data_IF_706079294512
#
_entry.id   IF_706079294512
#
_cell.length_a   1.000
_cell.length_b   1.000
_cell.length_c   1.000
_cell.angle_alpha   90.00
_cell.angle_beta   90.00
_cell.angle_gamma   90.00
#
_symmetry.space_group_name_H-M   'P 1'
#
loop_
_entity.id
_entity.type
_entity.pdbx_description
1 polymer ?
#
# COMPACT_ATOMS: atom_id res chain seq x y z
N UNK A 1 -4.17 17.31 -18.48
CA UNK A 1 -4.49 16.32 -19.39
C UNK A 1 -5.71 16.85 -19.32
N UNK A 2 -6.56 16.57 -20.79
CA UNK A 2 -8.06 17.50 -20.94
C UNK A 2 -9.02 16.71 -20.66
N UNK A 3 -10.00 17.37 -20.19
CA UNK A 3 -11.43 16.79 -19.26
C UNK A 3 -11.64 15.40 -20.41
N UNK A 4 -11.67 15.43 -20.96
CA UNK A 4 -12.67 14.42 -21.78
C UNK A 4 -11.34 13.20 -21.47
N UNK A 5 -10.54 12.78 -21.46
CA UNK A 5 -9.03 11.73 -20.83
C UNK A 5 -9.26 11.63 -19.10
N UNK A 6 -9.64 12.38 -18.60
CA UNK A 6 -10.13 12.21 -17.31
C UNK A 6 -11.36 11.38 -16.96
N UNK A 7 -12.32 11.67 -17.75
CA UNK A 7 -13.90 10.78 -18.01
C UNK A 7 -13.58 9.69 -18.24
N UNK A 8 -12.80 9.77 -19.34
CA UNK A 8 -12.37 8.09 -19.92
C UNK A 8 -11.86 7.25 -18.47
N UNK A 9 -10.62 7.39 -18.04
CA UNK A 9 -9.88 7.25 -17.31
C UNK A 9 -11.28 7.01 -16.13
N UNK A 10 -11.83 8.08 -15.68
CA UNK A 10 -13.37 7.80 -14.31
C UNK A 10 -13.80 6.12 -14.74
N UNK A 11 -14.33 6.06 -16.12
CA UNK A 11 -14.86 4.94 -16.67
C UNK A 11 -14.47 3.34 -16.26
N UNK A 12 -12.85 3.87 -16.66
CA UNK A 12 -12.20 2.78 -16.16
C UNK A 12 -12.44 2.17 -15.56
N UNK A 13 -12.13 3.81 -14.24
CA UNK A 13 -11.96 3.02 -12.73
C UNK A 13 -13.54 2.76 -12.01
N UNK A 14 -14.31 3.04 -12.52
CA UNK A 14 -15.85 2.62 -12.26
C UNK A 14 -16.25 1.17 -12.69
N UNK A 15 -15.89 0.99 -13.99
CA UNK A 15 -15.59 -0.47 -14.12
C UNK A 15 -14.93 -1.55 -13.85
N UNK A 16 -13.80 -1.37 -13.63
CA UNK A 16 -12.57 -2.19 -13.16
C UNK A 16 -13.06 -3.45 -12.01
N UNK A 17 -13.82 -2.97 -11.04
CA UNK A 17 -14.38 -4.03 -10.30
C UNK A 17 -15.11 -5.24 -10.98
N UNK A 18 -15.83 -4.95 -12.16
CA UNK A 18 -16.45 -5.93 -12.71
C UNK A 18 -15.58 -6.90 -14.25
N UNK A 19 -15.30 -6.03 -14.50
CA UNK A 19 -14.06 -6.38 -15.70
C UNK A 19 -12.17 -6.25 -15.57
N UNK A 20 -11.48 -6.78 -16.13
CA UNK A 20 -10.20 -6.89 -16.40
C UNK A 20 -9.96 -5.97 -17.25
N UNK A 21 -10.66 -5.68 -18.52
CA UNK A 21 -10.64 -4.75 -19.29
C UNK A 21 -11.92 -4.49 -19.63
N UNK A 22 -12.13 -3.20 -19.43
CA UNK A 22 -13.00 -2.48 -19.75
C UNK A 22 -13.85 -2.49 -21.08
N UNK A 23 -14.87 -3.28 -21.80
CA UNK A 23 -15.21 -2.98 -22.64
C UNK A 23 -15.83 -1.03 -23.37
N UNK A 24 -14.92 -1.00 -24.56
CA UNK A 24 -15.36 0.10 -25.09
C UNK A 24 -16.21 1.30 -25.44
N UNK A 25 -17.13 -0.24 -25.30
CA UNK A 25 -18.96 0.81 -25.80
C UNK A 25 -19.36 0.91 -24.30
N UNK A 26 -19.13 0.32 -23.19
CA UNK A 26 -19.33 0.77 -21.85
C UNK A 26 -18.38 1.90 -21.08
N UNK A 27 -17.14 2.21 -21.87
CA UNK A 27 -16.45 3.60 -21.47
C UNK A 27 -17.25 4.55 -22.05
N UNK A 28 -17.54 4.53 -23.39
CA UNK A 28 -18.77 5.12 -24.39
C UNK A 28 -19.97 5.93 -23.34
N UNK A 29 -20.17 4.84 -22.91
CA UNK A 29 -21.91 4.91 -22.20
C UNK A 29 -21.98 6.13 -20.86
N UNK A 30 -20.96 5.26 -20.07
CA UNK A 30 -20.37 6.43 -19.32
C UNK A 30 -19.93 7.76 -19.02
N UNK A 31 -18.89 8.05 -20.09
CA UNK A 31 -18.15 9.22 -20.40
C UNK A 31 -19.08 9.91 -20.89
N UNK A 32 -20.12 9.68 -21.48
CA UNK A 32 -20.42 10.67 -22.54
C UNK A 32 -20.13 10.97 -23.69
N UNK A 33 -19.32 10.16 -24.47
CA UNK A 33 -18.27 10.17 -25.32
C UNK A 33 -18.28 9.38 -26.38
N UNK A 34 -18.70 9.68 -27.67
CA UNK A 34 -18.98 8.73 -28.80
C UNK A 34 -18.04 7.75 -28.77
N UNK A 35 -17.90 6.61 -29.41
CA UNK A 35 -17.49 5.49 -29.40
C UNK A 35 -16.21 5.54 -30.09
N UNK A 36 -16.07 5.82 -31.32
CA UNK A 36 -15.01 6.33 -32.44
C UNK A 36 -14.03 7.47 -31.40
N UNK A 37 -14.42 7.91 -30.64
CA UNK A 37 -13.54 9.13 -29.93
C UNK A 37 -12.91 8.31 -28.88
N UNK A 38 -14.14 7.44 -27.84
CA UNK A 38 -13.64 6.80 -27.19
C UNK A 38 -12.62 6.12 -27.57
N UNK A 39 -12.10 5.21 -28.63
CA UNK A 39 -11.00 4.16 -28.86
C UNK A 39 -9.96 5.13 -29.76
N UNK A 40 -10.24 5.88 -30.17
CA UNK A 40 -8.99 7.00 -30.46
C UNK A 40 -8.05 7.34 -29.18
N UNK A 41 -8.67 7.95 -28.20
CA UNK A 41 -8.48 8.54 -27.02
C UNK A 41 -8.12 7.16 -26.33
N UNK A 42 -8.19 6.16 -26.58
CA UNK A 42 -7.61 5.17 -25.53
C UNK A 42 -6.65 4.63 -25.79
N UNK A 43 -6.16 4.65 -27.39
CA UNK A 43 -4.96 4.19 -28.08
C UNK A 43 -3.90 5.39 -27.83
N UNK A 44 -4.59 6.91 -27.72
CA UNK A 44 -3.69 7.52 -27.48
C UNK A 44 -3.16 7.53 -25.74
N UNK A 45 -4.05 6.88 -25.01
CA UNK A 45 -3.55 6.66 -23.91
C UNK A 45 -2.63 5.53 -23.49
N UNK A 46 -2.60 4.69 -24.46
CA UNK A 46 -2.15 3.16 -23.98
C UNK A 46 -0.76 3.60 -24.89
N UNK A 47 -0.41 4.62 -25.76
CA UNK A 47 0.62 4.73 -26.24
C UNK A 47 1.34 5.80 -25.41
N UNK A 48 1.10 6.32 -24.49
CA UNK A 48 1.60 7.27 -23.06
C UNK A 48 1.95 6.47 -21.91
N UNK A 49 1.60 4.81 -22.12
CA UNK A 49 1.55 3.48 -20.85
C UNK A 49 0.86 4.52 -19.81
N UNK A 50 -0.74 4.53 -20.19
CA UNK A 50 -1.70 4.41 -19.15
C UNK A 50 -2.20 3.99 -19.18
N UNK A 51 -3.20 3.32 -20.41
CA UNK A 51 -3.53 2.07 -20.63
C UNK A 51 -3.04 0.78 -21.03
N UNK A 52 -3.78 -0.42 -20.96
CA UNK A 52 -3.47 -1.55 -21.36
C UNK A 52 -4.64 -0.84 -22.39
N UNK A 53 -4.93 -1.62 -23.81
CA UNK A 53 -5.62 -1.73 -24.86
C UNK A 53 -5.34 -3.46 -25.10
N UNK A 54 -6.68 -4.39 -25.39
CA UNK A 54 -7.07 -5.37 -25.59
C UNK A 54 -7.82 -5.38 -26.73
N UNK A 55 -7.78 -6.21 -28.02
CA UNK A 55 -8.87 -6.79 -28.72
C UNK A 55 -8.96 -8.46 -28.41
N UNK A 56 -10.35 -8.72 -27.51
CA UNK A 56 -11.00 -9.52 -27.34
C UNK A 56 -11.78 -9.87 -28.56
N UNK A 57 -12.95 -10.57 -27.96
CA UNK A 57 -14.25 -10.32 -28.90
C UNK A 57 -14.74 -8.63 -28.65
N UNK A 58 -14.54 -8.06 -28.40
CA UNK A 58 -14.60 -6.44 -27.98
C UNK A 58 -13.41 -5.94 -27.85
N UNK A 59 -13.11 -4.35 -28.18
CA UNK A 59 -12.23 -3.62 -27.65
C UNK A 59 -11.67 -3.09 -26.08
N UNK A 60 -11.31 -3.51 -25.23
CA UNK A 60 -11.10 -2.95 -24.17
C UNK A 60 -10.15 -2.38 -23.43
N UNK A 61 -10.24 -1.84 -22.66
CA UNK A 61 -8.56 -1.01 -21.80
C UNK A 61 -8.70 -1.35 -20.46
N UNK A 62 -7.47 -1.53 -19.96
CA UNK A 62 -7.74 -1.31 -18.49
C UNK A 62 -6.24 -0.62 -17.74
N UNK A 63 -6.41 0.02 -16.66
CA UNK A 63 -5.29 0.88 -16.04
C UNK A 63 -3.93 -0.13 -16.39
N UNK A 64 -2.52 0.90 -16.56
CA UNK A 64 -1.07 -0.03 -15.96
C UNK A 64 -1.00 0.75 -14.83
N UNK A 65 -0.12 0.44 -14.24
CA UNK A 65 0.25 0.81 -12.61
C UNK A 65 0.55 2.43 -12.75
N UNK A 66 1.11 2.91 -13.94
CA UNK A 66 1.69 4.60 -14.21
C UNK A 66 0.05 5.40 -14.44
N UNK A 67 -0.83 4.51 -14.85
CA UNK A 67 -2.23 5.35 -15.24
C UNK A 67 -3.56 4.97 -13.45
N UNK A 68 -3.10 4.39 -13.56
CA UNK A 68 -3.71 3.87 -12.33
C UNK A 68 -3.66 4.69 -10.92
N UNK A 69 -1.71 5.40 -10.91
CA UNK A 69 -0.97 6.35 -10.04
C UNK A 69 -1.39 7.85 -10.37
N UNK A 70 -1.38 8.24 -11.72
CA UNK A 70 -1.58 8.82 -12.15
C UNK A 70 -2.83 9.54 -12.01
N UNK A 71 -3.95 8.71 -12.09
CA UNK A 71 -5.34 8.84 -11.69
C UNK A 71 -6.24 9.07 -10.75
N UNK A 72 -4.92 8.30 -9.53
CA UNK A 72 -5.27 8.69 -8.07
C UNK A 72 -4.66 9.88 -7.64
N UNK A 73 -3.69 10.37 -8.59
CA UNK A 73 -2.98 11.63 -8.06
C UNK A 73 -4.13 12.62 -8.22
N UNK A 74 -4.34 12.37 -9.40
CA UNK A 74 -5.59 13.16 -9.84
C UNK A 74 -6.45 13.38 -9.04
N UNK A 75 -7.26 12.25 -8.61
CA UNK A 75 -8.24 12.15 -7.56
C UNK A 75 -7.86 13.24 -6.12
N UNK A 76 -6.70 12.70 -5.64
CA UNK A 76 -5.91 13.55 -4.85
C UNK A 76 -6.29 15.40 -4.97
N UNK A 77 -5.33 15.46 -6.22
CA UNK A 77 -5.71 16.92 -6.16
C UNK A 77 -6.83 17.63 -6.31
N UNK A 78 -7.64 16.76 -7.19
CA UNK A 78 -9.34 17.38 -7.62
C UNK A 78 -9.82 17.92 -6.13
N UNK A 79 -9.31 16.75 -4.61
CA UNK A 79 -10.02 17.19 -3.91
C UNK A 79 -9.23 18.31 -3.20
N UNK A 80 -8.22 18.94 -3.55
CA UNK A 80 -7.05 19.60 -2.90
C UNK A 80 -6.52 19.59 -1.70
N UNK A 81 -6.24 17.85 -1.70
CA UNK A 81 -5.28 16.94 -0.55
C UNK A 81 -4.37 16.94 -0.92
N UNK A 82 -3.63 17.35 -2.37
CA UNK A 82 -2.29 17.19 -2.41
C UNK A 82 -1.93 18.66 -3.75
N UNK A 83 -1.32 19.39 -3.36
CA UNK A 83 -0.65 20.29 -4.06
C UNK A 83 0.45 20.03 -5.03
N UNK A 84 1.40 19.68 -4.69
CA UNK A 84 2.35 19.16 -5.61
C UNK A 84 3.30 17.51 -5.79
N UNK A 85 3.23 16.99 -6.79
CA UNK A 85 4.15 16.02 -6.47
C UNK A 85 5.78 16.48 -6.44
N UNK A 86 6.42 15.50 -5.44
CA UNK A 86 8.23 16.33 -5.30
C UNK A 86 8.83 14.92 -5.99
N UNK A 87 9.77 14.51 -5.70
CA UNK A 87 11.08 13.28 -5.86
C UNK A 87 10.73 12.36 -5.64
N UNK A 88 10.99 11.17 -6.07
CA UNK A 88 10.92 9.77 -5.63
C UNK A 88 11.76 9.52 -4.70
N UNK A 89 11.51 9.08 -3.35
CA UNK A 89 12.18 8.67 -2.35
C UNK A 89 12.69 7.03 -2.57
N UNK A 90 11.24 6.13 -3.00
CA UNK A 90 11.63 4.78 -3.57
C UNK A 90 11.01 3.98 -4.30
N UNK A 91 11.38 3.01 -4.87
CA UNK A 91 10.69 2.06 -5.96
C UNK A 91 10.98 1.05 -5.51
N UNK A 92 9.97 -0.03 -5.04
CA UNK A 92 10.06 -1.29 -4.60
C UNK A 92 9.26 -1.94 -5.69
N UNK A 93 9.02 -3.52 -5.36
CA UNK A 93 8.31 -4.44 -6.25
C UNK A 93 6.61 -4.26 -5.85
N UNK A 94 6.63 -3.67 -5.00
CA UNK A 94 4.86 -3.56 -4.19
C UNK A 94 4.75 -2.05 -4.30
N UNK A 95 5.69 -1.45 -4.33
CA UNK A 95 5.11 0.35 -4.13
C UNK A 95 5.69 1.47 -5.02
N UNK A 96 5.57 2.61 -4.96
CA UNK A 96 6.71 3.83 -5.60
C UNK A 96 6.06 4.50 -4.67
N UNK A 97 7.43 5.65 -3.83
CA UNK A 97 6.94 6.33 -2.60
C UNK A 97 7.68 7.73 -3.47
N UNK A 98 6.65 8.64 -3.18
CA UNK A 98 7.11 9.99 -3.86
C UNK A 98 6.98 11.32 -2.31
N UNK A 99 8.02 12.11 -2.26
CA UNK A 99 7.56 13.50 -1.26
C UNK A 99 6.76 13.75 -2.09
N UNK A 100 5.72 14.85 -1.19
CA UNK A 100 4.59 15.77 -1.73
C UNK A 100 4.41 16.82 -1.19
N UNK A 101 3.75 17.79 -1.41
CA UNK A 101 3.31 18.87 -1.03
C UNK A 101 1.62 18.89 -0.59
N UNK A 102 1.16 18.48 0.77
CA UNK A 102 -0.12 18.43 0.41
C UNK A 102 -0.55 19.88 1.18
N UNK A 103 -2.04 19.87 1.63
CA UNK A 103 -2.74 20.61 2.15
C UNK A 103 -2.37 20.71 4.13
N UNK A 104 -1.46 19.96 4.01
CA UNK A 104 -1.12 19.52 5.63
C UNK A 104 0.50 19.91 6.05
N UNK A 105 1.04 19.84 4.73
CA UNK A 105 2.41 20.69 5.10
C UNK A 105 3.42 19.44 3.56
N UNK A 106 4.47 18.84 4.24
CA UNK A 106 5.31 18.10 3.48
C UNK A 106 4.95 16.49 3.98
N UNK A 107 4.97 15.96 2.94
CA UNK A 107 3.77 14.51 3.06
C UNK A 107 4.22 13.14 2.26
N UNK A 108 4.09 12.00 2.62
CA UNK A 108 3.97 11.30 1.18
C UNK A 108 3.56 10.73 0.61
N UNK A 109 3.77 10.14 -0.46
CA UNK A 109 2.23 9.48 -1.33
C UNK A 109 3.11 8.07 -1.46
N UNK A 110 2.37 7.39 -1.68
CA UNK A 110 2.54 6.03 -1.50
C UNK A 110 1.73 5.66 -2.63
N UNK A 111 2.19 4.83 -3.82
CA UNK A 111 1.13 4.41 -4.47
C UNK A 111 1.68 2.78 -4.52
N UNK A 112 0.55 2.10 -4.28
CA UNK A 112 0.44 0.57 -4.27
C UNK A 112 0.49 -0.08 -5.84
N UNK A 113 1.46 -1.09 -6.20
CA UNK A 113 1.79 -1.91 -7.33
C UNK A 113 1.98 -3.44 -6.54
N UNK A 114 1.15 -4.71 -7.39
CA UNK A 114 1.22 -5.76 -7.28
C UNK A 114 2.77 -6.14 -7.01
N UNK A 115 3.07 -6.63 -6.52
CA UNK A 115 4.26 -7.77 -6.40
C UNK A 115 4.32 -8.66 -5.59
N UNK A 116 3.29 -9.26 -4.87
CA UNK A 116 3.31 -10.57 -4.19
C UNK A 116 3.11 -12.02 -4.92
N UNK A 117 4.09 -13.11 -4.78
CA UNK A 117 4.11 -13.90 -5.74
C UNK A 117 2.63 -15.12 -5.30
N UNK A 118 2.08 -14.86 -3.74
CA UNK A 118 0.66 -15.78 -3.57
C UNK A 118 -0.10 -15.61 -4.28
N UNK A 119 -0.55 -14.24 -4.61
CA UNK A 119 -1.43 -14.11 -5.64
C UNK A 119 -1.15 -14.60 -6.99
N UNK A 120 -0.02 -15.18 -7.41
CA UNK A 120 0.17 -15.85 -8.87
C UNK A 120 -0.49 -17.25 -8.37
N UNK A 121 -1.23 -18.18 -7.56
CA UNK A 121 -1.93 -19.04 -7.51
C UNK A 121 -2.91 -18.79 -7.02
N UNK A 122 -3.43 -17.14 -6.68
CA UNK A 122 -4.86 -16.79 -6.92
C UNK A 122 -5.74 -17.09 -7.95
N UNK A 123 -4.54 -16.23 -8.97
CA UNK A 123 -4.83 -16.27 -10.27
C UNK A 123 -5.30 -17.76 -11.22
N UNK A 124 -4.79 -18.57 -10.67
CA UNK A 124 -5.27 -19.93 -11.31
C UNK A 124 -6.39 -20.28 -11.19
N UNK A 125 -7.42 -19.50 -9.97
CA UNK A 125 -8.70 -20.68 -9.55
C UNK A 125 -9.82 -19.91 -10.09
N UNK A 126 -9.98 -18.69 -10.58
CA UNK A 126 -11.34 -18.18 -10.51
C UNK A 126 -11.67 -17.61 -11.47
N UNK A 127 -12.46 -18.13 -12.95
CA UNK A 127 -12.74 -17.68 -14.25
C UNK A 127 -13.59 -16.30 -14.20
N UNK A 128 -13.82 -15.28 -13.06
CA UNK A 128 -15.13 -14.18 -12.96
C UNK A 128 -13.75 -12.86 -11.97
N UNK A 129 -13.57 -12.01 -13.01
CA UNK A 129 -13.97 -10.67 -12.54
C UNK A 129 -13.22 -9.92 -11.25
N UNK A 130 -12.71 -10.67 -10.32
CA UNK A 130 -12.56 -10.29 -9.30
C UNK A 130 -11.04 -10.07 -8.27
N UNK A 131 -10.19 -10.12 -9.00
CA UNK A 131 -8.84 -9.95 -8.40
C UNK A 131 -7.67 -10.14 -9.58
N UNK A 132 -7.79 -8.68 -10.22
CA UNK A 132 -6.81 -8.63 -11.52
C UNK A 132 -5.88 -7.24 -10.65
N UNK A 133 -4.66 -6.93 -10.99
CA UNK A 133 -3.86 -6.10 -10.70
C UNK A 133 -4.48 -4.54 -10.22
N UNK A 134 -5.55 -3.63 -11.06
CA UNK A 134 -5.97 -2.71 -10.19
C UNK A 134 -6.97 -2.57 -9.11
N UNK A 135 -7.54 -3.44 -9.25
CA UNK A 135 -8.60 -3.97 -8.01
C UNK A 135 -7.52 -4.60 -7.02
N UNK A 136 -6.72 -5.18 -7.09
CA UNK A 136 -5.61 -5.63 -6.08
C UNK A 136 -4.69 -4.30 -5.53
N UNK A 137 -4.19 -3.75 -6.60
CA UNK A 137 -3.31 -2.01 -5.86
C UNK A 137 -4.00 -1.55 -5.04
N UNK A 138 -5.99 -1.09 -5.52
CA UNK A 138 -6.68 -0.19 -4.91
C UNK A 138 -7.09 -0.75 -3.56
N UNK A 139 -7.32 -2.20 -3.93
CA UNK A 139 -7.22 -2.89 -1.97
C UNK A 139 -6.33 -3.01 -1.04
N UNK A 140 -4.92 -3.23 -1.60
CA UNK A 140 -3.56 -3.22 -0.68
C UNK A 140 -3.57 -1.59 -0.01
N UNK A 141 -4.09 -0.45 -0.59
CA UNK A 141 -3.76 0.93 -0.61
C UNK A 141 -5.06 1.07 0.59
N UNK A 142 -6.21 0.77 0.35
CA UNK A 142 -7.08 0.95 1.04
C UNK A 142 -6.28 -0.09 2.36
N UNK A 143 -6.29 -1.43 2.12
CA UNK A 143 -6.41 -2.02 3.50
C UNK A 143 -4.88 -1.21 4.59
N UNK A 144 -4.13 -0.63 3.63
CA UNK A 144 -2.48 -0.06 4.31
C UNK A 144 -3.22 1.16 5.34
N UNK A 145 -4.14 2.33 4.62
CA UNK A 145 -4.97 3.38 4.99
C UNK A 145 -6.03 2.84 6.44
N UNK A 146 -6.58 1.70 6.08
CA UNK A 146 -7.38 1.61 7.50
C UNK A 146 -6.58 1.18 8.93
N UNK A 147 -5.66 0.26 8.14
CA UNK A 147 -4.75 -0.05 9.39
C UNK A 147 -3.73 1.28 9.80
N UNK A 148 -3.30 2.38 9.38
CA UNK A 148 -3.01 4.16 9.66
C UNK A 148 -4.39 3.90 10.36
N UNK A 149 -5.49 3.92 10.15
CA UNK A 149 -6.66 5.07 10.99
C UNK A 149 -6.58 4.23 12.30
N UNK A 150 -6.41 2.50 12.08
CA UNK A 150 -7.10 2.12 13.10
C UNK A 150 -5.36 1.95 14.49
N UNK A 151 -4.47 2.83 14.15
CA UNK A 151 -2.81 2.30 15.01
C UNK A 151 -2.52 3.43 15.27
N UNK A 152 -2.51 4.68 14.67
CA UNK A 152 -2.39 6.03 14.67
C UNK A 152 -3.09 6.69 15.84
N UNK A 153 -2.22 7.07 16.95
CA UNK A 153 -2.30 7.52 18.40
C UNK A 153 -2.24 6.36 19.26
N UNK A 154 -2.05 5.00 18.84
CA UNK A 154 -1.42 4.21 19.66
C UNK A 154 -0.41 3.30 19.52
N UNK A 155 0.13 3.27 18.25
CA UNK A 155 1.27 2.56 17.71
C UNK A 155 2.51 3.68 17.13
N UNK A 156 3.20 4.15 17.43
CA UNK A 156 4.10 4.88 16.57
C UNK A 156 4.12 4.50 14.81
N UNK A 157 3.22 5.12 14.14
CA UNK A 157 3.07 5.15 12.38
C UNK A 157 2.53 6.12 11.97
N UNK A 158 2.93 6.52 10.88
CA UNK A 158 3.14 7.62 10.15
C UNK A 158 1.32 8.16 10.68
N UNK A 159 0.70 9.21 10.03
CA UNK A 159 -0.84 9.88 10.62
C UNK A 159 -1.23 9.23 8.97
N UNK A 160 -2.13 8.86 8.86
CA UNK A 160 -2.67 8.81 7.62
C UNK A 160 -3.55 10.06 7.20
N UNK A 161 -3.40 10.74 6.26
CA UNK A 161 -4.08 11.83 5.45
C UNK A 161 -5.28 11.62 4.70
N UNK A 162 -5.30 10.88 3.67
CA UNK A 162 -6.03 10.02 2.70
C UNK A 162 -5.71 9.14 1.74
N UNK A 163 -6.70 8.60 1.22
CA UNK A 163 -6.84 7.36 0.48
C UNK A 163 -7.73 7.57 -1.02
N UNK A 164 -7.18 7.19 -2.38
CA UNK A 164 -7.67 7.51 -3.43
C UNK A 164 -7.18 6.33 -4.57
N UNK A 165 -7.98 5.70 -4.96
CA UNK A 165 -7.65 4.26 -5.71
C UNK A 165 -6.27 3.96 -4.94
N UNK A 166 -5.28 3.85 -5.99
CA UNK A 166 -3.75 2.70 -5.69
C UNK A 166 -2.92 4.08 -4.41
N UNK A 167 -3.34 5.01 -4.32
CA UNK A 167 -2.79 6.04 -3.61
C UNK A 167 -3.22 6.36 -2.23
N UNK A 168 -1.83 6.14 -0.86
CA UNK A 168 -2.15 6.85 0.35
C UNK A 168 -1.20 7.53 0.52
N UNK A 169 -1.75 8.67 0.86
CA UNK A 169 -1.49 9.73 1.43
C UNK A 169 -1.06 10.05 2.81
N UNK A 170 0.19 10.69 3.68
CA UNK A 170 0.68 10.18 4.89
C UNK A 170 1.72 10.93 5.29
N UNK A 171 1.90 11.06 6.65
CA UNK A 171 2.89 12.07 7.09
C UNK A 171 4.35 11.70 6.70
N UNK A 172 5.50 12.20 6.28
CA UNK A 172 6.49 12.15 6.37
C UNK A 172 6.94 11.74 7.44
N UNK A 173 7.97 10.70 7.71
CA UNK A 173 8.70 10.91 8.91
C UNK A 173 9.86 11.19 8.80
N UNK A 174 10.81 11.55 9.28
CA UNK A 174 11.78 12.11 9.26
C UNK A 174 13.06 11.02 10.16
N UNK A 175 13.06 10.09 9.81
CA UNK A 175 13.59 8.55 10.08
C UNK A 175 14.34 7.39 8.80
N UNK A 176 15.02 6.85 9.04
CA UNK A 176 15.91 6.10 8.04
C UNK A 176 15.38 4.56 8.88
N UNK A 177 14.62 3.51 7.55
CA UNK A 177 14.74 2.18 7.61
C UNK A 177 15.98 1.80 8.11
N UNK A 178 15.16 0.88 9.31
CA UNK A 178 16.61 -0.02 10.30
C UNK A 178 17.51 -0.80 9.56
N UNK A 179 17.47 -0.91 8.23
CA UNK A 179 17.99 -1.85 7.58
C UNK A 179 19.92 -0.79 7.46
N UNK A 180 19.28 0.43 7.01
CA UNK A 180 20.18 1.24 6.42
C UNK A 180 20.56 1.90 7.68
N UNK A 181 20.74 1.78 8.86
CA UNK A 181 21.39 2.07 10.14
C UNK A 181 21.79 1.29 10.78
N UNK A 182 23.59 1.55 11.60
CA UNK A 182 23.57 1.18 12.19
C UNK A 182 23.40 1.53 14.17
N UNK A 183 23.12 0.58 14.71
CA UNK A 183 22.15 1.11 16.17
C UNK A 183 23.45 1.44 16.97
N UNK A 184 23.38 1.98 18.05
CA UNK A 184 24.01 2.09 18.89
C UNK A 184 23.77 1.31 20.12
N UNK A 185 22.54 1.40 20.01
CA UNK A 185 21.94 0.50 21.46
C UNK A 185 20.87 -0.69 20.81
N UNK A 186 21.31 -1.37 19.79
CA UNK A 186 20.38 -2.06 19.65
C UNK A 186 19.30 -3.47 20.11
N UNK A 187 19.64 -2.98 20.87
CA UNK A 187 19.06 -4.56 22.30
C UNK A 187 17.92 -3.18 22.97
N UNK A 188 18.10 -1.88 22.99
CA UNK A 188 16.75 -1.02 23.37
C UNK A 188 16.07 -0.77 22.42
N UNK A 189 16.52 -1.02 20.83
CA UNK A 189 15.11 -0.62 19.68
C UNK A 189 14.65 -1.73 19.64
N UNK A 190 15.41 -2.96 20.10
CA UNK A 190 14.58 -4.05 19.76
C UNK A 190 13.21 -4.50 20.81
N UNK A 191 13.58 -4.00 22.06
CA UNK A 191 12.52 -3.55 22.83
C UNK A 191 11.74 -3.11 22.21
N UNK A 192 11.90 -1.17 21.92
CA UNK A 192 10.90 -0.17 21.34
C UNK A 192 9.84 -1.43 20.55
N UNK A 193 10.51 -2.17 19.75
CA UNK A 193 9.99 -2.73 18.19
C UNK A 193 9.14 -3.72 18.78
N UNK A 194 9.34 -4.65 19.94
CA UNK A 194 8.41 -5.05 20.19
C UNK A 194 7.24 -4.74 21.60
N UNK A 195 7.48 -3.50 21.69
CA UNK A 195 6.46 -2.63 22.58
C UNK A 195 5.43 -2.20 21.53
N UNK A 196 6.19 -2.14 20.30
CA UNK A 196 4.74 -1.31 19.16
C UNK A 196 4.40 -2.38 18.93
N UNK A 197 4.66 -3.50 18.60
CA UNK A 197 4.17 -4.97 18.05
C UNK A 197 3.05 -5.45 19.18
N UNK A 198 3.15 -5.07 20.60
CA UNK A 198 2.23 -5.84 21.53
C UNK A 198 1.31 -4.58 21.51
N UNK A 199 1.52 -3.20 21.33
CA UNK A 199 0.36 -2.31 21.43
C UNK A 199 -0.49 -2.49 20.11
N UNK A 200 0.21 -2.59 18.89
CA UNK A 200 -0.32 -3.23 17.95
C UNK A 200 -1.68 -4.33 17.91
N UNK A 201 -0.78 -5.29 19.01
CA UNK A 201 -1.57 -6.48 18.90
C UNK A 201 -2.88 -6.43 19.44
N UNK A 202 -2.54 -5.83 20.61
CA UNK A 202 -4.41 -5.40 21.58
C UNK A 202 -5.20 -4.41 20.55
N UNK A 203 -4.40 -3.57 19.75
CA UNK A 203 -5.21 -3.11 18.60
C UNK A 203 -6.10 -3.84 18.14
N UNK A 204 -6.14 -5.07 18.04
CA UNK A 204 -6.47 -6.20 17.38
C UNK A 204 -5.86 -6.40 15.67
N UNK A 205 -4.43 -6.06 15.43
CA UNK A 205 -3.69 -5.62 14.59
C UNK A 205 -2.65 -6.77 14.44
N UNK A 206 -2.17 -7.56 13.64
CA UNK A 206 -0.56 -7.65 13.22
C UNK A 206 -0.74 -7.24 12.19
N UNK A 207 0.77 -6.96 11.99
CA UNK A 207 1.47 -6.28 10.76
C UNK A 207 1.09 -7.17 9.68
N UNK A 208 1.17 -8.48 9.81
CA UNK A 208 1.59 -9.64 8.64
C UNK A 208 2.80 -9.04 7.52
N UNK A 209 3.81 -8.68 7.80
CA UNK A 209 5.05 -8.65 7.03
C UNK A 209 6.10 -7.98 7.83
N UNK A 210 5.93 -7.39 9.10
CA UNK A 210 7.26 -6.91 9.51
C UNK A 210 8.67 -7.47 9.83
N UNK A 211 9.30 -6.05 9.42
CA UNK A 211 11.13 -6.82 8.73
C UNK A 211 11.64 -5.70 8.92
N UNK A 212 13.20 -5.48 9.01
CA UNK A 212 13.95 -4.59 9.02
C UNK A 212 13.87 -3.49 8.31
N UNK A 213 12.84 -4.14 7.34
CA UNK A 213 12.82 -2.81 6.04
C UNK A 213 11.68 -2.19 6.21
N UNK A 214 10.40 -2.46 7.43
CA UNK A 214 8.92 -1.83 7.73
C UNK A 214 9.20 -1.08 8.93
N UNK A 215 10.58 -0.62 9.42
CA UNK A 215 10.91 -0.51 10.64
C UNK A 215 11.58 0.93 10.56
N UNK A 216 11.11 2.08 10.76
CA UNK A 216 11.83 3.11 10.58
C UNK A 216 12.92 4.09 12.49
N UNK A 217 13.26 4.11 11.90
CA UNK A 217 14.74 4.45 13.25
C UNK A 217 14.94 6.34 13.20
N UNK A 218 15.13 6.94 14.40
CA UNK A 218 15.74 8.27 14.33
C UNK A 218 16.32 7.95 15.86
N UNK A 219 17.16 9.53 16.45
CA UNK A 219 16.66 9.68 17.82
C UNK A 219 15.69 9.68 18.11
N UNK A 220 14.33 10.16 17.90
CA UNK A 220 13.25 10.32 18.57
C UNK A 220 12.76 8.51 18.88
N UNK A 221 12.99 7.45 18.30
CA UNK A 221 12.39 6.41 18.33
C UNK A 221 12.24 5.39 17.11
N UNK A 222 11.43 4.67 16.92
CA UNK A 222 11.28 3.74 16.06
C UNK A 222 9.34 3.92 15.87
N UNK A 223 8.95 3.52 14.73
CA UNK A 223 8.00 3.78 13.64
C UNK A 223 7.52 2.68 12.48
N UNK A 224 6.63 2.03 12.83
CA UNK A 224 6.11 1.04 12.40
C UNK A 224 5.54 1.36 10.83
N UNK A 225 6.12 0.94 9.99
CA UNK A 225 5.07 1.43 8.19
C UNK A 225 4.96 -0.50 7.76
N UNK A 226 4.04 0.20 6.71
CA UNK A 226 3.87 -0.61 5.52
C UNK A 226 2.33 -1.91 5.65
N UNK A 227 1.69 -1.14 5.75
CA UNK A 227 0.27 -2.24 6.38
C UNK A 227 -0.06 -2.79 5.68
N UNK A 228 -0.59 -3.17 4.03
CA UNK A 228 -1.40 -3.70 2.91
C UNK A 228 -1.56 -4.89 2.93
N UNK A 229 -0.72 -5.24 3.93
CA UNK A 229 -1.01 -7.13 4.34
C UNK A 229 -1.05 -7.25 5.85
N UNK A 230 -1.57 -6.68 6.26
CA UNK A 230 -2.29 -6.26 8.20
C UNK A 230 -2.93 -7.82 8.19
N UNK A 231 -3.32 -8.43 9.23
CA UNK A 231 -4.20 -9.41 10.03
C UNK A 231 -5.12 -8.80 10.99
N UNK A 232 -5.92 -9.73 11.04
CA UNK A 232 -6.95 -9.49 12.18
C UNK A 232 -6.59 -10.60 13.38
N UNK A 233 -6.05 -9.78 14.49
CA UNK A 233 -5.48 -10.21 15.67
C UNK A 233 -6.65 -11.72 16.25
N UNK A 234 -7.79 -11.71 16.05
CA UNK A 234 -9.08 -12.67 15.87
C UNK A 234 -8.73 -13.96 14.84
N UNK A 235 -8.23 -13.37 13.37
CA UNK A 235 -8.48 -14.64 12.69
C UNK A 235 -7.78 -16.09 12.79
N UNK A 236 -8.28 -16.89 12.57
CA UNK A 236 -7.79 -18.36 12.55
C UNK A 236 -6.30 -18.24 12.34
N UNK A 237 -5.37 -17.89 12.01
CA UNK A 237 -3.75 -17.91 11.73
C UNK A 237 -3.48 -16.90 12.49
N UNK A 238 -4.03 -16.21 12.73
CA UNK A 238 -3.48 -14.82 13.88
C UNK A 238 -2.00 -15.02 14.51
N UNK A 239 -2.01 -15.91 15.36
CA UNK A 239 -0.55 -16.26 16.04
C UNK A 239 0.37 -17.05 14.95
N UNK A 240 0.02 -17.72 13.94
CA UNK A 240 1.20 -17.60 13.08
C UNK A 240 1.68 -17.05 12.70
N UNK A 241 0.90 -15.68 11.77
CA UNK A 241 1.68 -14.13 11.43
C UNK A 241 2.59 -13.25 12.47
N UNK A 242 2.10 -13.54 13.83
CA UNK A 242 2.81 -12.93 14.99
C UNK A 242 4.10 -13.39 15.15
N UNK A 243 3.78 -15.00 15.14
CA UNK A 243 5.01 -15.34 15.40
C UNK A 243 6.25 -15.06 14.48
N UNK A 244 5.60 -15.20 12.98
CA UNK A 244 6.17 -14.71 11.77
C UNK A 244 6.95 -13.52 11.90
N UNK A 245 6.74 -12.57 12.38
CA UNK A 245 6.43 -11.34 12.52
C UNK A 245 7.44 -11.16 13.50
N UNK A 246 7.73 -11.72 14.63
CA UNK A 246 8.68 -11.39 15.65
C UNK A 246 9.64 -12.14 15.63
N UNK A 247 9.53 -13.42 14.92
CA UNK A 247 10.47 -14.28 14.69
C UNK A 247 11.68 -13.52 13.33
N UNK A 248 11.01 -12.84 12.08
CA UNK A 248 11.80 -11.90 11.32
C UNK A 248 12.52 -10.90 12.32
N UNK A 249 12.22 -10.10 13.10
CA UNK A 249 12.55 -8.73 13.73
C UNK A 249 13.81 -9.71 14.45
N UNK A 250 13.42 -10.66 14.88
CA UNK A 250 14.59 -11.25 16.25
C UNK A 250 16.01 -12.21 15.61
N UNK A 251 15.23 -12.73 14.21
CA UNK A 251 16.75 -13.19 13.21
C UNK A 251 17.25 -12.03 12.97
N UNK A 252 17.05 -10.82 12.84
CA UNK A 252 17.74 -9.54 12.12
C UNK A 252 18.43 -9.32 13.44
N UNK A 253 18.02 -9.24 14.42
CA UNK A 253 19.22 -8.82 15.65
C UNK A 253 19.83 -9.37 15.75
N UNK A 254 19.55 -10.99 15.60
CA UNK A 254 20.49 -11.70 16.88
C UNK A 254 21.28 -11.87 15.17
N UNK A 255 21.11 -11.86 14.10
CA UNK A 255 22.31 -11.85 13.18
C UNK A 255 23.25 -10.47 13.11
N UNK A 256 22.67 -9.63 13.26
CA UNK A 256 23.73 -8.38 12.89
C UNK A 256 24.09 -8.13 14.08
N UNK A 257 23.75 -7.86 15.41
CA UNK A 257 23.92 -7.79 16.49
C UNK A 257 24.39 -8.56 17.86
N UNK A 258 24.15 -10.11 17.52
CA UNK A 258 24.60 -11.24 18.64
C UNK A 258 23.29 -11.26 19.52
N UNK A 259 21.96 -10.23 19.38
CA UNK A 259 21.55 -10.39 20.45
C UNK A 259 20.02 -11.74 20.55
N UNK A 260 20.07 -12.40 21.34
CA UNK A 260 19.16 -13.31 21.67
C UNK A 260 17.92 -13.31 22.44
N UNK A 261 16.74 -13.53 21.82
CA UNK A 261 15.38 -13.50 22.71
C UNK A 261 14.94 -14.73 22.44
N UNK A 262 14.58 -15.27 23.51
CA UNK A 262 13.36 -16.29 23.68
C UNK A 262 12.36 -15.91 22.89
N UNK A 263 12.32 -16.88 21.80
CA UNK A 263 10.69 -16.27 21.00
C UNK A 263 9.28 -16.61 21.74
N UNK A 264 9.71 -17.59 23.05
CA UNK A 264 8.17 -18.03 23.61
C UNK A 264 7.79 -16.86 25.00
N UNK A 265 8.83 -16.27 25.28
CA UNK A 265 8.95 -15.24 25.83
C UNK A 265 8.37 -14.26 25.71
N UNK A 266 9.17 -13.64 24.67
CA UNK A 266 8.59 -12.51 23.76
C UNK A 266 6.59 -12.52 23.31
N UNK A 267 6.60 -13.56 22.77
CA UNK A 267 4.98 -13.94 22.48
C UNK A 267 4.44 -14.05 23.54
N UNK A 268 4.92 -14.48 24.92
CA UNK A 268 4.04 -14.10 26.13
C UNK A 268 3.92 -12.97 26.33
N UNK A 269 4.83 -12.50 26.30
CA UNK A 269 4.73 -10.87 26.52
C UNK A 269 4.10 -9.56 25.69
N UNK A 270 3.99 -10.08 24.04
CA UNK A 270 3.10 -9.63 23.35
C UNK A 270 1.83 -10.16 23.70
N UNK A 271 1.11 -10.79 23.79
CA UNK A 271 0.09 -11.68 24.24
C UNK A 271 -0.50 -11.53 25.48
N UNK A 272 0.41 -10.82 26.59
CA UNK A 272 -0.14 -10.51 27.96
C UNK A 272 -1.18 -9.36 28.23
N UNK A 273 -2.12 -9.24 28.50
CA UNK A 273 -2.82 -7.82 29.28
C UNK A 273 -2.11 -6.77 29.87
N UNK A 274 -1.81 -6.24 29.85
CA UNK A 274 -1.31 -5.08 30.89
C UNK A 274 -2.28 -4.85 32.20
N UNK A 275 -1.92 -5.35 33.11
CA UNK A 275 -2.06 -4.67 34.77
C UNK A 275 -2.65 -3.11 35.21
#
# INVERSE_FOLDING_TARGET
>A
MDPKRWKILDSIFHYMWKYEYIPSDLISKHSKIGLEKVEIILRDLSDKKLVLNKRLNYFGSSFTFKGLSLYSLWRLAEKDEVEMLGKLMGEGKESTVYNCISRYGESVIKFHRLGHPAFKKVREKRDYGTFHFSVLSVRSAKNEFQALNRLYGIVRTPRPLSWEGNAVLMELIDAKELFKVRLSNPEYVLNLIIDEVKEMYKAGIIHGDLSQYNVLVSEEGVWLIDFPQFVDANSENAENYLLRDLNNIIKYFKKNYGIEKNIENVLEYVKSEKD
#
